data_IF_653677759391
#
_entry.id   IF_653677759391
#
_cell.length_a   1.000
_cell.length_b   1.000
_cell.length_c   1.000
_cell.angle_alpha   90.00
_cell.angle_beta   90.00
_cell.angle_gamma   90.00
#
_symmetry.space_group_name_H-M   'P 1'
#
loop_
_entity.id
_entity.type
_entity.pdbx_description
1 polymer ?
#
# COMPACT_ATOMS: atom_id res chain seq x y z
N UNK A 1 -23.38 3.83 3.22
CA UNK A 1 -22.68 4.88 3.67
C UNK A 1 -22.01 4.66 4.79
N UNK A 2 -22.27 4.30 5.30
CA UNK A 2 -21.17 4.59 6.63
C UNK A 2 -19.86 3.22 6.85
N UNK A 3 -19.90 2.38 6.04
CA UNK A 3 -18.37 2.10 5.34
C UNK A 3 -17.68 3.18 4.63
N UNK A 4 -18.27 4.18 3.96
CA UNK A 4 -17.18 5.63 3.22
C UNK A 4 -16.69 5.98 4.11
N UNK A 5 -17.64 6.74 5.27
CA UNK A 5 -17.30 7.56 5.66
C UNK A 5 -16.26 7.06 6.73
N UNK A 6 -15.86 6.16 6.94
CA UNK A 6 -14.95 4.70 8.26
C UNK A 6 -13.51 4.98 7.27
N UNK A 7 -13.79 4.71 6.04
CA UNK A 7 -12.43 4.68 4.67
C UNK A 7 -11.91 5.92 4.66
N UNK A 8 -12.65 7.38 4.64
CA UNK A 8 -12.89 8.62 4.34
C UNK A 8 -11.27 8.93 5.65
N UNK A 9 -12.45 8.50 7.21
CA UNK A 9 -11.79 8.49 8.36
C UNK A 9 -10.44 8.36 8.37
N UNK A 10 -10.24 6.68 7.85
CA UNK A 10 -9.10 6.32 7.48
C UNK A 10 -7.99 6.78 6.72
N UNK A 11 -8.43 7.60 5.34
CA UNK A 11 -7.51 8.14 4.52
C UNK A 11 -6.88 8.96 5.05
N UNK A 12 -7.79 10.24 5.94
CA UNK A 12 -7.45 11.04 6.74
C UNK A 12 -6.15 10.79 7.74
N UNK A 13 -6.28 9.95 8.51
CA UNK A 13 -5.59 9.42 9.38
C UNK A 13 -4.10 8.65 8.84
N UNK A 14 -3.99 8.05 7.19
CA UNK A 14 -3.21 7.82 6.40
C UNK A 14 -2.29 8.60 6.11
N UNK A 15 -3.09 10.08 5.47
CA UNK A 15 -2.31 10.92 5.13
C UNK A 15 -2.05 11.94 6.79
N UNK A 16 -1.93 12.09 7.91
CA UNK A 16 -1.59 12.59 9.05
C UNK A 16 -0.28 11.33 8.95
N UNK A 17 -0.55 10.33 8.93
CA UNK A 17 0.69 9.55 9.42
C UNK A 17 1.48 9.44 8.61
N UNK A 18 1.60 9.55 7.30
CA UNK A 18 2.07 9.68 5.69
C UNK A 18 2.90 10.96 6.13
N UNK A 19 2.29 12.30 6.45
CA UNK A 19 3.04 13.70 7.32
C UNK A 19 4.12 13.31 7.90
N UNK A 20 3.71 12.69 8.56
CA UNK A 20 4.59 12.71 10.05
C UNK A 20 6.36 11.97 9.90
N UNK A 21 5.98 10.76 8.48
CA UNK A 21 6.98 9.77 7.95
C UNK A 21 7.57 10.68 7.05
N UNK A 22 6.95 11.29 6.49
CA UNK A 22 7.88 12.43 5.83
C UNK A 22 9.14 13.15 6.60
N UNK A 23 8.47 13.52 7.20
CA UNK A 23 9.51 14.09 8.55
C UNK A 23 10.55 13.29 8.82
N UNK A 24 10.33 12.21 8.91
CA UNK A 24 11.60 11.37 9.66
C UNK A 24 12.77 10.57 8.48
N UNK A 25 12.39 10.54 7.38
CA UNK A 25 12.77 9.93 5.96
C UNK A 25 12.65 10.83 4.72
N UNK A 26 13.59 10.70 4.19
CA UNK A 26 13.40 11.45 2.57
C UNK A 26 12.45 10.95 1.96
N UNK A 27 11.44 11.01 2.33
CA UNK A 27 10.26 10.02 2.03
C UNK A 27 9.63 10.26 0.39
N UNK A 28 9.64 12.21 0.71
CA UNK A 28 9.02 12.35 -0.66
C UNK A 28 9.18 12.10 -2.14
N UNK A 29 9.95 11.26 -2.18
CA UNK A 29 10.54 11.01 -3.65
C UNK A 29 9.86 9.19 -3.66
N UNK A 30 9.76 8.62 -2.50
CA UNK A 30 9.54 7.32 -2.62
C UNK A 30 7.81 7.62 -2.33
N UNK A 31 7.62 8.48 -1.66
CA UNK A 31 6.20 8.48 -2.04
C UNK A 31 5.28 9.07 -3.26
N UNK A 32 6.33 10.04 -3.79
CA UNK A 32 5.68 10.44 -5.10
C UNK A 32 5.93 9.12 -6.35
N UNK A 33 6.70 8.62 -6.12
CA UNK A 33 7.41 7.70 -7.29
C UNK A 33 6.43 6.43 -6.66
N UNK A 34 5.45 5.93 -5.29
CA UNK A 34 4.66 4.96 -5.55
C UNK A 34 3.48 5.41 -5.62
N UNK A 35 2.98 6.79 -5.01
CA UNK A 35 1.95 7.05 -5.84
C UNK A 35 1.74 7.05 -7.06
N UNK A 36 2.56 7.75 -7.61
CA UNK A 36 2.63 7.56 -9.80
C UNK A 36 2.49 6.22 -9.78
N UNK A 37 3.15 4.92 -9.54
CA UNK A 37 3.22 3.94 -9.85
C UNK A 37 1.74 3.16 -9.45
N UNK A 38 1.14 3.33 -8.22
CA UNK A 38 -0.12 3.28 -8.16
C UNK A 38 -1.00 3.43 -8.48
N UNK A 39 -1.08 5.19 -8.68
CA UNK A 39 -2.20 5.60 -10.17
C UNK A 39 -1.61 4.55 -11.33
N UNK A 40 -0.87 4.85 -12.36
CA UNK A 40 -0.59 3.64 -13.20
C UNK A 40 -0.78 2.52 -13.33
N UNK A 41 -0.56 1.87 -12.18
CA UNK A 41 -1.40 0.41 -11.89
C UNK A 41 -2.80 0.22 -11.82
N UNK A 42 -3.26 1.21 -11.31
CA UNK A 42 -4.80 1.32 -11.43
C UNK A 42 -5.50 2.21 -12.66
N UNK A 43 -4.62 2.40 -13.59
CA UNK A 43 -5.33 3.08 -14.83
C UNK A 43 -5.56 1.75 -15.28
N UNK A 44 -3.96 1.37 -15.55
CA UNK A 44 -3.80 0.30 -16.04
C UNK A 44 -4.94 -1.23 -15.71
N UNK A 45 -5.00 -1.60 -14.49
CA UNK A 45 -6.51 -2.27 -13.34
C UNK A 45 -7.50 -2.26 -14.27
N UNK A 46 -7.88 -0.62 -14.57
CA UNK A 46 -9.18 -0.16 -14.97
C UNK A 46 -9.41 -0.52 -16.48
N UNK A 47 -8.41 -0.41 -17.44
CA UNK A 47 -8.33 -0.44 -18.87
C UNK A 47 -8.51 -1.71 -18.88
N UNK A 48 -7.57 -2.79 -18.27
CA UNK A 48 -8.13 -4.22 -18.68
C UNK A 48 -9.19 -4.47 -18.53
N UNK A 49 -9.87 -4.45 -16.89
CA UNK A 49 -10.93 -4.68 -16.77
C UNK A 49 -12.06 -4.45 -17.34
N UNK A 50 -12.10 -3.33 -18.43
CA UNK A 50 -12.83 -2.76 -19.12
C UNK A 50 -13.03 -3.51 -20.20
N UNK A 51 -11.37 -3.80 -21.11
CA UNK A 51 -11.37 -4.57 -21.80
C UNK A 51 -11.52 -6.17 -22.13
N UNK A 52 -11.11 -6.67 -20.86
CA UNK A 52 -11.46 -8.35 -20.36
C UNK A 52 -12.79 -8.74 -19.82
N UNK A 53 -14.02 -7.55 -19.35
CA UNK A 53 -15.16 -7.47 -18.55
C UNK A 53 -14.93 -8.61 -17.08
N UNK A 54 -13.64 -8.50 -16.85
CA UNK A 54 -13.29 -9.40 -15.77
C UNK A 54 -14.38 -9.29 -14.21
N UNK A 55 -14.99 -8.16 -14.23
CA UNK A 55 -16.27 -7.69 -13.14
C UNK A 55 -17.30 -7.30 -13.53
N UNK A 56 -18.21 -8.22 -13.20
CA UNK A 56 -19.60 -8.41 -13.17
C UNK A 56 -20.33 -7.42 -12.63
N UNK A 57 -19.56 -6.05 -12.18
CA UNK A 57 -19.98 -4.99 -11.29
C UNK A 57 -20.71 -3.90 -12.44
N UNK A 58 -22.05 -3.62 -11.84
CA UNK A 58 -22.27 -2.42 -12.82
C UNK A 58 -21.56 -1.12 -12.51
N UNK A 59 -20.89 0.15 -13.52
CA UNK A 59 -20.37 1.20 -13.10
C UNK A 59 -20.85 2.10 -12.68
N UNK A 60 -22.14 1.86 -12.65
CA UNK A 60 -23.28 3.09 -12.00
C UNK A 60 -23.33 3.44 -10.43
N UNK A 61 -22.86 2.07 -9.82
CA UNK A 61 -22.83 2.87 -8.41
C UNK A 61 -21.27 3.50 -8.14
N UNK A 62 -21.04 5.07 -8.09
CA UNK A 62 -20.30 5.75 -7.53
C UNK A 62 -19.60 5.26 -6.42
N UNK A 63 -20.77 4.82 -5.10
CA UNK A 63 -19.83 4.51 -4.23
C UNK A 63 -19.54 3.47 -3.83
N UNK A 64 -19.56 2.45 -4.75
CA UNK A 64 -19.13 1.06 -4.49
C UNK A 64 -17.66 1.18 -4.94
N UNK A 65 -17.49 2.33 -6.27
CA UNK A 65 -16.55 2.39 -6.43
C UNK A 65 -15.02 3.41 -5.52
N UNK A 66 -15.54 4.70 -5.70
CA UNK A 66 -14.69 5.79 -3.88
C UNK A 66 -14.41 4.57 -2.68
N UNK A 67 -15.31 3.18 -2.40
CA UNK A 67 -15.38 2.71 -1.07
C UNK A 67 -13.59 2.00 -1.50
N UNK A 68 -13.53 1.76 -2.80
CA UNK A 68 -12.18 0.79 -3.04
C UNK A 68 -10.98 1.55 -3.36
N UNK A 69 -10.95 2.42 -3.92
CA UNK A 69 -10.24 3.56 -4.34
C UNK A 69 -9.49 4.33 -3.53
N UNK A 70 -10.25 4.39 -2.26
CA UNK A 70 -9.98 5.50 -1.22
C UNK A 70 -8.74 5.08 -0.49
N UNK A 71 -9.04 3.63 0.34
CA UNK A 71 -7.81 2.81 1.09
C UNK A 71 -7.39 2.00 0.05
N UNK A 72 -7.57 1.91 -0.90
CA UNK A 72 -6.34 1.57 -1.79
C UNK A 72 -5.10 2.46 -2.28
N UNK A 73 -5.80 3.26 -2.68
CA UNK A 73 -5.01 5.34 -2.76
C UNK A 73 -4.45 5.51 -1.00
N UNK A 74 -5.10 5.34 -0.38
CA UNK A 74 -4.42 5.45 1.10
C UNK A 74 -3.52 4.86 2.32
N UNK A 75 -4.61 3.96 3.10
CA UNK A 75 -4.20 2.65 3.58
C UNK A 75 -2.68 1.88 3.26
N UNK A 76 -3.51 1.10 2.22
CA UNK A 76 -2.34 -0.02 1.92
C UNK A 76 -1.20 0.88 1.96
N UNK A 77 -0.71 2.15 1.03
CA UNK A 77 0.33 2.73 0.62
C UNK A 77 0.70 2.37 2.37
N UNK A 78 0.03 3.74 2.97
CA UNK A 78 1.09 4.08 4.30
C UNK A 78 1.45 2.94 5.34
N UNK A 79 0.55 1.56 5.49
CA UNK A 79 0.94 0.60 5.69
C UNK A 79 2.14 -0.02 5.16
N UNK A 80 2.43 -0.07 3.90
CA UNK A 80 3.55 -0.50 3.26
C UNK A 80 4.75 0.31 3.41
N UNK A 81 4.50 1.56 3.27
CA UNK A 81 5.87 2.18 3.99
C UNK A 81 5.96 2.35 5.32
N UNK A 82 5.05 2.17 6.04
CA UNK A 82 5.56 2.36 7.89
C UNK A 82 6.22 0.82 7.62
N UNK A 83 5.57 -0.26 7.15
CA UNK A 83 6.19 -1.52 7.03
C UNK A 83 7.72 -1.57 6.85
N UNK A 84 7.97 -0.67 5.96
CA UNK A 84 9.55 -0.58 5.16
C UNK A 84 10.02 0.05 6.20
N UNK A 85 9.44 1.40 6.65
CA UNK A 85 10.34 2.16 7.90
C UNK A 85 11.03 1.32 9.38
N UNK A 86 9.72 0.60 9.40
CA UNK A 86 9.87 -0.51 10.61
C UNK A 86 11.74 -1.55 10.30
N UNK A 87 11.29 -2.20 9.17
CA UNK A 87 12.16 -2.77 8.89
C UNK A 87 13.47 -2.44 8.61
N UNK A 88 14.09 -0.95 8.19
CA UNK A 88 14.98 -0.74 7.86
C UNK A 88 15.34 0.35 9.47
N UNK A 89 14.42 -0.01 10.57
CA UNK A 89 14.83 1.28 11.95
C UNK A 89 15.83 0.49 12.18
N UNK A 90 16.46 0.67 13.67
CA UNK A 90 17.77 0.72 14.36
C UNK A 90 16.76 -0.89 15.77
N UNK A 91 15.50 -0.87 15.45
CA UNK A 91 15.17 -1.37 16.54
C UNK A 91 15.63 -3.05 16.49
N UNK A 92 15.00 -3.91 17.45
CA UNK A 92 15.53 -5.34 17.53
C UNK A 92 14.83 -6.33 16.57
N UNK A 93 15.53 -6.86 16.37
CA UNK A 93 14.96 -8.24 14.96
C UNK A 93 14.00 -8.63 15.41
N UNK A 94 13.11 -8.82 16.97
CA UNK A 94 12.25 -9.42 17.68
C UNK A 94 11.28 -8.03 17.26
N UNK A 95 11.70 -7.06 17.94
CA UNK A 95 10.60 -6.13 17.85
C UNK A 95 10.06 -5.78 16.03
N UNK A 96 11.12 -6.29 15.23
CA UNK A 96 10.58 -6.01 13.91
C UNK A 96 9.97 -6.72 13.25
N UNK A 97 9.85 -8.17 13.85
CA UNK A 97 9.24 -9.76 13.57
C UNK A 97 7.85 -9.00 13.64
N UNK A 98 7.39 -8.67 15.25
CA UNK A 98 6.42 -8.27 15.61
C UNK A 98 5.02 -7.27 14.92
N UNK A 99 6.00 -6.20 14.69
CA UNK A 99 5.77 -5.32 13.85
C UNK A 99 5.61 -5.59 12.31
N UNK A 100 6.25 -6.75 11.56
CA UNK A 100 6.19 -7.27 10.26
C UNK A 100 4.34 -8.45 10.22
N UNK A 101 4.50 -8.91 11.65
CA UNK A 101 3.09 -9.63 11.60
C UNK A 101 1.83 -8.83 11.58
N UNK A 102 2.21 -7.47 12.40
CA UNK A 102 0.73 -7.04 12.68
C UNK A 102 0.43 -6.25 11.22
N UNK A 103 1.64 -5.92 10.50
CA UNK A 103 1.46 -4.81 9.28
C UNK A 103 0.82 -6.05 8.04
N UNK A 104 1.58 -6.95 7.72
CA UNK A 104 0.54 -8.03 6.86
C UNK A 104 -0.90 -8.34 7.22
N UNK A 105 -0.98 -8.86 8.79
CA UNK A 105 -2.13 -8.93 9.12
C UNK A 105 -3.21 -8.08 8.91
N UNK A 106 -2.76 -6.60 8.85
CA UNK A 106 -3.70 -5.37 8.60
C UNK A 106 -4.06 -5.65 7.21
N UNK A 107 -2.64 -5.61 6.78
CA UNK A 107 -2.98 -5.59 4.83
C UNK A 107 -4.20 -6.74 4.09
N UNK A 108 -3.82 -7.66 4.82
CA UNK A 108 -4.89 -8.64 4.97
C UNK A 108 -5.87 -8.86 5.27
N UNK A 109 -6.44 -8.36 6.39
CA UNK A 109 -7.76 -7.59 6.61
C UNK A 109 -8.53 -7.08 6.16
N UNK A 110 -8.00 -5.75 5.54
CA UNK A 110 -8.57 -4.72 4.39
C UNK A 110 -8.82 -5.67 3.10
N UNK A 111 -8.38 -6.91 2.81
CA UNK A 111 -9.12 -7.66 1.68
C UNK A 111 -10.11 -8.24 2.19
N UNK A 112 -9.37 -9.30 3.37
CA UNK A 112 -11.37 -9.72 3.87
C UNK A 112 -12.11 -8.93 3.93
N UNK A 113 -11.96 -7.75 3.74
CA UNK A 113 -13.20 -7.16 4.56
C UNK A 113 -13.74 -6.41 3.08
N UNK A 114 -13.40 -6.05 2.05
CA UNK A 114 -13.46 -6.01 0.70
C UNK A 114 -13.81 -7.46 0.23
N UNK A 115 -13.57 -8.29 0.67
CA UNK A 115 -14.53 -9.63 -0.10
C UNK A 115 -15.88 -9.48 0.67
N UNK A 116 -15.84 -9.65 1.96
CA UNK A 116 -17.21 -9.56 2.86
C UNK A 116 -17.95 -9.15 2.12
N UNK A 117 -17.76 -7.18 1.67
CA UNK A 117 -18.73 -6.12 1.37
C UNK A 117 -19.18 -6.50 0.14
N UNK A 118 -18.76 -8.19 -0.41
CA UNK A 118 -18.98 -8.40 -2.03
C UNK A 118 -18.38 -7.58 -2.84
N UNK A 119 -17.25 -7.15 -2.68
CA UNK A 119 -16.74 -6.07 -3.69
C UNK A 119 -15.78 -6.77 -4.72
N UNK A 120 -15.15 -7.54 -3.88
CA UNK A 120 -14.15 -8.72 -4.83
C UNK A 120 -14.50 -9.97 -4.37
N UNK A 121 -15.39 -10.41 -6.13
CA UNK A 121 -15.34 -11.56 -6.05
C UNK A 121 -14.52 -12.18 -6.84
N UNK A 122 -14.01 -13.05 -5.88
CA UNK A 122 -12.54 -13.41 -6.34
C UNK A 122 -13.05 -14.91 -6.28
N UNK A 123 -12.49 -15.59 -7.78
CA UNK A 123 -12.99 -17.28 -7.64
C UNK A 123 -11.83 -17.87 -7.48
N UNK A 124 -11.95 -18.08 -6.35
CA UNK A 124 -11.27 -19.04 -5.32
C UNK A 124 -10.01 -18.76 -5.02
N UNK A 125 -11.06 -17.94 -4.06
CA UNK A 125 -9.47 -16.92 -3.06
C UNK A 125 -8.99 -17.67 -1.51
N UNK A 126 -7.93 -17.84 -1.86
CA UNK A 126 -6.96 -18.58 -0.74
C UNK A 126 -6.41 -17.22 -0.08
N UNK A 127 -6.84 -17.06 1.72
CA UNK A 127 -6.24 -16.25 2.32
C UNK A 127 -4.53 -16.18 2.36
N UNK A 128 -3.76 -17.06 2.23
CA UNK A 128 -2.57 -17.47 2.10
C UNK A 128 -2.07 -16.98 0.92
N UNK A 129 -2.28 -16.96 -0.44
CA UNK A 129 -2.13 -16.32 -1.72
C UNK A 129 -1.82 -14.49 -1.20
N UNK A 130 -2.76 -14.04 0.04
CA UNK A 130 -2.68 -12.79 0.13
C UNK A 130 -1.48 -12.31 0.73
N UNK A 131 -1.27 -13.33 1.79
CA UNK A 131 -0.09 -12.86 2.97
C UNK A 131 1.23 -13.62 2.10
N UNK A 132 1.03 -14.40 0.64
CA UNK A 132 2.07 -14.64 0.03
C UNK A 132 2.72 -13.13 -0.44
N UNK A 133 1.52 -12.50 -1.31
CA UNK A 133 1.62 -11.31 -2.49
C UNK A 133 2.66 -10.07 -1.57
N UNK A 134 1.86 -9.81 0.00
CA UNK A 134 2.33 -9.31 0.99
C UNK A 134 3.44 -9.07 1.16
N UNK A 135 4.39 -10.03 1.54
CA UNK A 135 5.54 -10.89 1.78
C UNK A 135 6.07 -10.09 0.31
N UNK A 136 5.86 -10.52 -1.04
CA UNK A 136 6.62 -10.51 -2.00
C UNK A 136 6.57 -8.88 -1.78
N UNK A 137 5.67 -8.31 -2.20
CA UNK A 137 5.69 -7.11 -2.32
C UNK A 137 6.75 -6.16 -1.39
N UNK A 138 6.10 -6.57 0.23
CA UNK A 138 7.11 -5.64 0.84
C UNK A 138 8.90 -6.06 0.99
N UNK A 139 8.97 -7.71 0.04
CA UNK A 139 10.91 -7.80 -0.17
C UNK A 139 11.04 -6.89 -1.68
N UNK A 140 10.17 -6.59 -2.34
CA UNK A 140 10.48 -5.96 -3.35
C UNK A 140 10.28 -4.46 -3.17
N UNK A 141 9.71 -4.13 -1.89
CA UNK A 141 9.76 -2.66 -1.61
C UNK A 141 11.25 -2.51 -0.55
N UNK A 142 11.05 -3.79 -0.03
CA UNK A 142 12.54 -3.28 0.81
C UNK A 142 14.18 -3.59 0.01
N UNK A 143 14.55 -4.29 -0.93
CA UNK A 143 15.17 -4.26 -2.12
C UNK A 143 15.28 -2.48 -2.80
N UNK A 144 14.19 -2.35 -3.33
CA UNK A 144 13.94 -0.93 -3.75
C UNK A 144 14.40 0.27 -2.78
N UNK A 145 14.43 0.00 -1.77
CA UNK A 145 14.66 1.11 -0.45
C UNK A 145 15.94 0.99 -0.43
N UNK A 146 16.41 -0.25 -0.16
CA UNK A 146 17.94 -0.24 0.24
C UNK A 146 18.60 0.64 -1.06
N UNK A 147 18.33 0.13 -2.23
CA UNK A 147 18.96 0.54 -3.67
C UNK A 147 19.07 2.06 -3.69
N UNK A 148 17.38 2.31 -3.01
CA UNK A 148 17.26 4.47 -3.42
C UNK A 148 18.38 4.47 -2.35
N UNK A 149 18.48 4.28 -0.81
CA UNK A 149 19.37 4.77 0.16
C UNK A 149 20.66 4.44 -0.32
N UNK A 150 21.10 3.51 -0.73
CA UNK A 150 22.34 3.90 -1.27
C UNK A 150 22.80 4.97 -2.39
N UNK A 151 21.83 5.21 -3.90
CA UNK A 151 22.20 6.12 -4.36
C UNK A 151 22.19 7.50 -3.79
N UNK A 152 21.29 7.60 -3.20
CA UNK A 152 21.29 8.67 -1.93
C UNK A 152 22.26 9.49 -1.30
N UNK A 153 23.12 8.13 -0.74
CA UNK A 153 24.39 8.41 -0.10
C UNK A 153 25.45 8.31 -1.30
N UNK A 154 25.58 8.09 -1.98
CA UNK A 154 26.77 8.30 -3.24
C UNK A 154 26.40 9.85 -3.78
N UNK A 155 25.35 10.41 -3.80
CA UNK A 155 25.28 11.80 -4.17
C UNK A 155 25.52 12.51 -3.67
N UNK A 156 25.91 12.12 -2.34
CA UNK A 156 26.35 12.83 -1.08
C UNK A 156 27.75 13.48 -1.41
N UNK A 157 27.79 12.14 -1.08
CA UNK A 157 29.45 11.86 -1.58
C UNK A 157 29.99 12.56 -2.56
N UNK A 158 29.51 12.67 -3.89
CA UNK A 158 29.94 13.48 -5.30
C UNK A 158 29.59 14.93 -4.83
N UNK A 159 29.01 15.29 -3.99
CA UNK A 159 28.85 16.92 -3.91
C UNK A 159 29.35 17.54 -2.46
N UNK A 160 30.62 16.83 -2.50
CA UNK A 160 31.29 17.22 -0.82
C UNK A 160 32.40 17.10 -1.49
N UNK A 161 32.71 16.86 -3.04
CA UNK A 161 33.99 17.18 -3.09
C UNK A 161 34.06 18.10 -4.62
#
# INVERSE_FOLDING_TARGET
MMSLWIFLSFAIIAFISLYILSRKTNVSTVLGNYFGANVLITITGVIININLQLTKQSPTSHLIFWTQKIPELSLKPALLLWFIYFLFSTRSNFSKCIHAVIFLTALVSIEIYFVHMKYLQWVNWNVFYSYLRYCLITLLLAIYTFYLKKLSLNDKEVRAI
#
